data_IF_422464431671
#
_entry.id   IF_422464431671
#
_cell.length_a   1.000
_cell.length_b   1.000
_cell.length_c   1.000
_cell.angle_alpha   90.00
_cell.angle_beta   90.00
_cell.angle_gamma   90.00
#
_symmetry.space_group_name_H-M   'P 1'
#
loop_
_entity.id
_entity.type
_entity.pdbx_description
1 polymer ?
#
# COMPACT_ATOMS: atom_id res chain seq x y z
N UNK A 1 35.84 -26.59 -20.51
CA UNK A 1 36.17 -25.35 -19.74
C UNK A 1 34.95 -24.46 -19.55
N UNK A 2 34.60 -24.05 -20.54
CA UNK A 2 33.82 -22.91 -21.31
C UNK A 2 32.08 -23.03 -20.94
N UNK A 3 31.75 -24.36 -21.43
CA UNK A 3 30.26 -24.55 -21.35
C UNK A 3 29.62 -23.98 -19.89
N UNK A 4 30.93 -24.68 -18.79
CA UNK A 4 29.90 -24.31 -17.27
C UNK A 4 30.03 -22.72 -16.89
N UNK A 5 31.22 -21.74 -17.43
CA UNK A 5 31.00 -20.44 -17.55
C UNK A 5 29.83 -20.02 -17.98
N UNK A 6 29.38 -20.57 -18.80
CA UNK A 6 28.22 -19.97 -19.66
C UNK A 6 26.91 -20.35 -19.01
N UNK A 7 26.42 -21.43 -18.54
CA UNK A 7 25.82 -21.86 -17.36
C UNK A 7 25.24 -20.93 -16.28
N UNK A 8 26.65 -20.89 -15.84
CA UNK A 8 26.48 -19.81 -14.90
C UNK A 8 26.39 -18.48 -14.25
N UNK A 9 26.94 -17.98 -15.60
CA UNK A 9 26.04 -16.40 -16.48
C UNK A 9 24.72 -16.58 -16.73
N UNK A 10 24.24 -17.48 -17.48
CA UNK A 10 22.88 -17.86 -17.85
C UNK A 10 21.99 -17.75 -16.80
N UNK A 11 22.47 -18.77 -15.45
CA UNK A 11 21.55 -18.83 -14.51
C UNK A 11 21.72 -17.39 -13.61
N UNK A 12 22.66 -16.69 -12.87
CA UNK A 12 23.54 -15.74 -12.77
C UNK A 12 22.08 -14.17 -13.28
N UNK A 13 22.10 -14.58 -15.00
CA UNK A 13 21.38 -13.11 -15.42
C UNK A 13 19.65 -13.57 -14.95
N UNK A 14 18.93 -14.59 -15.52
CA UNK A 14 17.87 -15.14 -15.28
C UNK A 14 17.60 -14.76 -13.91
N UNK A 15 18.43 -14.87 -12.74
CA UNK A 15 18.05 -14.99 -11.22
C UNK A 15 18.27 -13.14 -11.27
N UNK A 16 19.05 -12.68 -11.80
CA UNK A 16 18.67 -10.82 -11.78
C UNK A 16 17.74 -10.66 -11.86
N UNK A 17 17.46 -11.35 -13.11
CA UNK A 17 16.02 -10.73 -14.17
C UNK A 17 14.44 -11.21 -12.85
N UNK A 18 14.51 -12.08 -12.60
CA UNK A 18 13.73 -12.39 -11.68
C UNK A 18 13.40 -11.59 -10.54
N UNK A 19 15.04 -11.28 -10.04
CA UNK A 19 15.20 -10.23 -8.65
C UNK A 19 14.55 -8.88 -8.95
N UNK A 20 14.71 -8.02 -10.61
CA UNK A 20 14.12 -7.53 -10.48
C UNK A 20 12.38 -6.96 -10.97
N UNK A 21 12.12 -7.99 -11.02
CA UNK A 21 10.37 -7.93 -11.14
C UNK A 21 9.75 -7.98 -10.20
N UNK A 22 10.63 -9.20 -8.54
CA UNK A 22 9.91 -9.25 -7.47
C UNK A 22 9.87 -7.98 -6.50
N UNK A 23 11.47 -7.42 -6.82
CA UNK A 23 11.89 -6.25 -5.61
C UNK A 23 10.83 -5.20 -6.04
N UNK A 24 10.21 -4.60 -7.28
CA UNK A 24 9.88 -3.51 -7.74
C UNK A 24 8.94 -3.01 -6.99
N UNK A 25 7.82 -3.85 -6.33
CA UNK A 25 6.10 -3.47 -6.55
C UNK A 25 6.03 -2.63 -5.38
N UNK A 26 6.76 -2.40 -4.18
CA UNK A 26 6.56 -1.32 -3.14
C UNK A 26 7.37 -0.09 -3.38
N UNK A 27 6.79 0.84 -3.68
CA UNK A 27 7.48 2.22 -3.64
C UNK A 27 7.85 2.87 -2.27
N UNK A 28 8.59 2.10 -1.43
CA UNK A 28 9.37 2.22 -0.36
C UNK A 28 9.67 3.57 -0.18
N UNK A 29 10.49 4.33 -1.19
CA UNK A 29 10.97 6.08 -1.74
C UNK A 29 10.16 6.39 -1.43
N UNK A 30 9.30 6.47 -2.22
CA UNK A 30 8.03 6.88 -2.22
C UNK A 30 7.81 7.48 -0.73
N UNK A 31 7.28 5.78 -0.09
CA UNK A 31 6.52 6.20 1.40
C UNK A 31 7.37 6.99 2.03
N UNK A 32 8.78 6.80 2.09
CA UNK A 32 9.74 8.03 2.74
C UNK A 32 9.50 9.32 2.61
N UNK A 33 9.64 9.11 1.20
CA UNK A 33 9.54 11.05 0.53
C UNK A 33 7.47 11.00 1.61
N UNK A 34 7.13 10.77 1.49
CA UNK A 34 5.85 11.16 2.24
C UNK A 34 5.74 11.33 3.63
N UNK A 35 7.02 10.52 4.54
CA UNK A 35 6.88 10.99 5.58
C UNK A 35 7.75 12.17 5.78
N UNK A 36 9.24 12.51 5.01
CA UNK A 36 9.20 13.41 4.91
C UNK A 36 8.87 15.08 4.76
N UNK A 37 8.06 14.88 3.71
CA UNK A 37 6.81 15.93 2.75
C UNK A 37 6.06 16.26 4.34
N UNK A 38 5.72 15.67 4.89
CA UNK A 38 4.44 15.70 5.96
C UNK A 38 5.14 15.85 7.61
N UNK A 39 6.33 15.50 7.44
CA UNK A 39 7.32 15.75 8.72
C UNK A 39 6.42 14.75 9.78
N UNK A 40 6.42 13.08 9.14
CA UNK A 40 5.70 12.74 10.40
C UNK A 40 6.48 12.01 11.28
N UNK A 41 6.21 11.96 12.21
CA UNK A 41 7.28 11.33 13.45
C UNK A 41 6.87 10.21 13.51
N UNK A 42 7.81 9.25 13.73
CA UNK A 42 7.46 7.64 14.20
C UNK A 42 6.98 7.56 15.07
N UNK A 43 6.75 8.15 16.43
CA UNK A 43 5.29 7.72 17.29
C UNK A 43 3.83 8.18 16.54
N UNK A 44 4.42 9.27 15.60
CA UNK A 44 2.76 10.07 14.84
C UNK A 44 2.64 8.82 13.97
N UNK A 45 3.46 8.06 12.99
CA UNK A 45 3.37 6.84 12.04
C UNK A 45 2.61 5.70 12.32
N UNK A 46 3.25 5.33 13.94
CA UNK A 46 2.63 4.48 14.86
C UNK A 46 1.24 4.39 15.52
N UNK A 47 0.86 5.74 15.93
CA UNK A 47 -0.47 5.92 16.33
C UNK A 47 -1.30 6.12 14.62
N UNK A 48 -0.70 6.44 13.34
CA UNK A 48 -1.78 6.39 12.29
C UNK A 48 -2.23 4.89 12.03
N UNK A 49 -0.91 4.40 12.14
CA UNK A 49 -1.35 2.46 12.07
C UNK A 49 -2.50 1.81 13.01
N UNK A 50 -2.14 2.16 14.31
CA UNK A 50 -2.94 1.50 14.96
C UNK A 50 -4.04 2.25 15.20
N UNK A 51 -4.60 3.34 14.89
CA UNK A 51 -5.75 4.41 15.01
C UNK A 51 -6.55 5.06 13.93
N UNK A 52 -5.66 5.10 13.00
CA UNK A 52 -5.66 5.90 11.88
C UNK A 52 -5.65 7.17 11.80
N UNK A 53 -5.24 8.22 10.95
CA UNK A 53 -4.85 9.58 11.03
C UNK A 53 -6.50 10.44 11.27
N UNK A 54 -5.51 11.66 12.47
CA UNK A 54 -6.24 11.88 13.06
C UNK A 54 -5.39 13.89 12.02
N UNK A 55 -6.77 14.61 12.16
CA UNK A 55 -6.29 16.12 11.32
C UNK A 55 -6.06 15.46 9.91
N UNK A 56 -5.44 16.69 9.59
CA UNK A 56 -5.57 17.64 7.99
C UNK A 56 -4.14 16.26 7.72
N UNK A 57 -2.81 17.26 8.74
CA UNK A 57 -1.65 16.84 8.12
C UNK A 57 -1.51 14.82 7.44
N UNK A 58 -1.86 14.07 8.84
CA UNK A 58 -1.79 12.67 8.69
C UNK A 58 -3.14 12.10 7.77
N UNK A 59 -4.41 13.23 7.48
CA UNK A 59 -4.80 12.45 6.24
C UNK A 59 -3.81 12.40 5.20
N UNK A 60 -3.50 13.68 4.90
CA UNK A 60 -2.62 13.81 3.74
C UNK A 60 -1.44 13.18 3.78
N UNK A 61 -0.84 12.38 4.24
CA UNK A 61 0.23 11.80 4.82
C UNK A 61 -0.60 10.50 4.24
N UNK A 62 -1.69 10.45 4.71
CA UNK A 62 -2.08 8.84 4.54
C UNK A 62 -2.75 8.70 2.82
N UNK A 63 -2.94 9.84 2.49
CA UNK A 63 -3.37 9.87 0.66
C UNK A 63 -2.13 9.99 -0.11
N UNK A 64 -0.59 10.66 0.72
CA UNK A 64 0.29 10.51 -0.19
C UNK A 64 0.96 9.01 0.01
N UNK A 65 0.63 8.40 0.80
CA UNK A 65 1.08 7.02 0.73
C UNK A 65 0.30 5.98 -0.30
N UNK A 66 -0.99 6.26 -0.41
CA UNK A 66 -1.98 5.66 -0.51
C UNK A 66 -1.75 5.72 -2.21
N UNK A 67 -1.13 6.93 -2.56
CA UNK A 67 -1.16 7.49 -3.97
C UNK A 67 0.45 6.84 -4.56
N UNK A 68 1.37 6.40 -3.48
CA UNK A 68 2.27 6.14 -3.87
C UNK A 68 2.19 4.70 -4.13
N UNK A 69 0.96 3.75 -3.80
CA UNK A 69 1.06 2.43 -3.70
C UNK A 69 -0.15 1.88 -4.56
N UNK A 70 -0.77 3.08 -5.27
CA UNK A 70 -1.42 3.16 -6.33
C UNK A 70 -3.15 2.75 -5.78
N UNK A 71 -3.35 3.40 -4.00
CA UNK A 71 -4.92 3.06 -3.85
C UNK A 71 -5.25 4.40 -4.29
N UNK A 72 -4.76 5.18 -4.78
CA UNK A 72 -6.03 6.27 -5.10
C UNK A 72 -4.79 6.68 -6.26
N UNK A 73 -5.76 7.08 -7.25
CA UNK A 73 -5.52 6.95 -8.29
C UNK A 73 -6.37 8.07 -9.48
N UNK A 74 -5.74 9.28 -10.02
CA UNK A 74 -6.79 10.43 -10.67
C UNK A 74 -7.73 10.74 -9.43
N UNK A 75 -7.10 11.13 -8.51
CA UNK A 75 -7.79 11.82 -7.15
C UNK A 75 -8.93 10.79 -7.04
N UNK A 76 -8.89 9.44 -7.03
CA UNK A 76 -9.84 8.40 -7.18
C UNK A 76 -9.37 6.80 -6.27
N UNK A 77 -10.30 6.58 -5.39
CA UNK A 77 -10.09 5.18 -4.96
C UNK A 77 -9.87 4.41 -5.91
N UNK A 78 -8.82 3.51 -5.97
CA UNK A 78 -8.20 1.91 -7.37
C UNK A 78 -8.94 1.48 -6.95
N UNK A 79 -9.56 0.63 -6.93
CA UNK A 79 -10.07 -1.14 -6.32
C UNK A 79 -9.08 -2.05 -6.85
N UNK A 80 -8.27 -1.95 -8.39
CA UNK A 80 -7.16 -2.52 -8.57
C UNK A 80 -5.91 -2.43 -7.44
N UNK A 81 -6.03 -0.96 -7.17
CA UNK A 81 -4.82 -0.70 -6.13
C UNK A 81 -4.89 -1.23 -5.24
N UNK A 82 -6.52 -1.30 -4.58
CA UNK A 82 -6.59 -1.48 -3.10
C UNK A 82 -6.35 -3.08 -3.27
N UNK A 83 -6.46 -4.03 -4.13
CA UNK A 83 -6.56 -5.81 -4.20
C UNK A 83 -5.29 -5.98 -4.64
N UNK A 84 -4.37 -4.91 -5.26
CA UNK A 84 -2.73 -5.28 -5.07
C UNK A 84 -1.92 -5.37 -3.83
N UNK A 85 -2.83 -3.51 -2.92
CA UNK A 85 -1.91 -4.06 -1.32
C UNK A 85 -2.56 -5.34 -0.85
N UNK A 86 -3.30 -5.55 -1.02
CA UNK A 86 -4.21 -7.12 -0.44
C UNK A 86 -3.22 -7.90 -0.63
N UNK A 87 -3.20 -8.62 -1.95
CA UNK A 87 -2.06 -9.86 -2.56
C UNK A 87 -0.32 -9.63 -1.73
N UNK A 88 -0.24 -8.11 -1.62
CA UNK A 88 0.99 -8.03 -1.49
C UNK A 88 1.27 -8.13 0.54
N UNK A 89 -0.36 -8.69 1.12
CA UNK A 89 0.02 -8.53 2.34
C UNK A 89 -0.12 -10.24 2.70
N UNK A 90 0.11 -11.28 2.09
CA UNK A 90 0.19 -12.29 1.84
C UNK A 90 -0.28 -13.07 3.00
N UNK A 91 -1.60 -12.77 2.90
CA UNK A 91 -2.72 -13.33 3.64
C UNK A 91 -3.50 -14.46 3.05
N UNK A 92 -3.82 -15.46 4.11
CA UNK A 92 -4.78 -16.82 3.52
C UNK A 92 -5.82 -16.28 2.49
N UNK A 93 -6.21 -17.63 1.89
CA UNK A 93 -7.27 -17.31 0.57
C UNK A 93 -8.58 -16.47 1.64
N UNK A 94 -9.32 -17.10 2.56
CA UNK A 94 -10.26 -16.63 3.36
C UNK A 94 -10.03 -14.99 3.93
N UNK A 95 -8.63 -14.30 4.59
CA UNK A 95 -8.68 -13.52 4.64
C UNK A 95 -8.56 -12.25 3.49
N UNK A 96 -8.17 -12.76 2.75
CA UNK A 96 -8.39 -12.35 1.25
C UNK A 96 -9.45 -11.77 0.50
N UNK A 97 -10.33 -12.69 0.65
CA UNK A 97 -11.88 -12.00 0.16
C UNK A 97 -12.25 -11.69 1.31
N UNK A 98 -12.26 -11.63 2.54
CA UNK A 98 -13.13 -10.86 3.23
C UNK A 98 -12.66 -9.60 3.02
N UNK A 99 -10.99 -9.37 2.87
CA UNK A 99 -10.33 -7.56 2.65
C UNK A 99 -10.98 -6.68 1.40
N UNK A 100 -10.83 -7.93 0.28
CA UNK A 100 -12.23 -7.42 -1.23
C UNK A 100 -13.06 -7.17 -0.70
N UNK A 101 -14.32 -7.76 -0.18
CA UNK A 101 -15.42 -7.44 0.10
C UNK A 101 -15.55 -6.20 0.88
N UNK A 102 -14.30 -6.11 2.42
CA UNK A 102 -14.46 -4.82 2.90
C UNK A 102 -14.01 -3.83 2.01
N UNK A 103 -13.27 -3.72 1.32
CA UNK A 103 -12.61 -2.43 0.26
C UNK A 103 -14.12 -2.55 -0.79
N UNK A 104 -14.92 -3.18 -1.14
CA UNK A 104 -15.71 -2.70 -2.10
C UNK A 104 -16.84 -2.04 -1.02
N UNK A 105 -17.10 -2.26 0.22
CA UNK A 105 -18.26 -1.93 0.91
C UNK A 105 -17.72 -0.22 1.52
N UNK A 106 -16.47 0.03 1.19
CA UNK A 106 -15.35 1.13 1.96
C UNK A 106 -15.51 1.74 0.53
N UNK A 107 -15.45 1.69 -0.84
CA UNK A 107 -15.33 2.32 -1.71
C UNK A 107 -16.82 2.81 -2.13
N UNK A 108 -17.89 2.70 -1.50
CA UNK A 108 -19.33 3.18 -1.80
C UNK A 108 -19.62 4.07 -0.96
N UNK A 109 -19.18 3.88 0.77
CA UNK A 109 -19.07 4.86 1.83
C UNK A 109 -18.56 6.08 1.64
N UNK A 110 -17.25 6.22 0.70
CA UNK A 110 -16.57 7.23 0.90
C UNK A 110 -17.05 8.21 0.03
N UNK A 111 -16.90 9.24 0.15
CA UNK A 111 -18.03 10.31 -0.71
C UNK A 111 -16.70 11.55 -0.83
N UNK A 112 -15.96 12.26 0.20
CA UNK A 112 -14.75 13.04 -0.09
C UNK A 112 -14.20 13.27 -1.75
N UNK A 113 -14.45 14.10 -2.00
CA UNK A 113 -13.48 14.89 -3.03
C UNK A 113 -12.16 14.86 -3.16
N UNK A 114 -11.57 15.54 -1.55
CA UNK A 114 -10.56 15.77 -0.97
C UNK A 114 -10.16 14.78 -0.81
N UNK A 115 -8.68 14.57 -1.27
CA UNK A 115 -7.85 13.57 -1.49
C UNK A 115 -7.22 13.18 0.07
N UNK A 116 -7.48 14.00 0.63
CA UNK A 116 -6.71 13.80 2.13
C UNK A 116 -7.81 13.36 3.16
N UNK A 117 -8.99 13.56 2.58
CA UNK A 117 -9.96 13.43 3.43
C UNK A 117 -10.62 12.04 3.13
N UNK A 118 -10.59 11.65 2.00
CA UNK A 118 -11.06 10.67 1.28
C UNK A 118 -9.99 10.11 1.30
N UNK A 119 -8.84 9.76 1.81
CA UNK A 119 -8.11 8.73 2.36
C UNK A 119 -8.16 8.68 4.25
N UNK A 120 -8.46 9.30 4.85
CA UNK A 120 -9.24 9.43 5.93
C UNK A 120 -10.32 8.80 6.22
N UNK A 121 -11.54 9.60 5.22
CA UNK A 121 -12.64 7.97 5.58
C UNK A 121 -12.27 6.97 4.55
N UNK A 122 -11.74 6.37 4.21
CA UNK A 122 -11.09 5.20 3.44
C UNK A 122 -10.69 3.88 4.75
N UNK A 123 -9.66 5.17 5.31
CA UNK A 123 -9.06 4.27 7.00
C UNK A 123 -10.34 3.81 8.05
N UNK A 124 -11.03 5.31 8.17
CA UNK A 124 -11.68 4.97 8.95
C UNK A 124 -12.73 3.81 8.28
N UNK A 125 -13.20 3.58 7.78
CA UNK A 125 -13.94 2.20 6.82
C UNK A 125 -13.50 1.13 7.22
N UNK A 126 -12.16 1.04 6.66
CA UNK A 126 -11.28 -0.18 6.97
C UNK A 126 -11.56 -0.50 8.33
N UNK A 127 -11.10 0.58 8.96
CA UNK A 127 -10.85 0.32 10.91
C UNK A 127 -12.67 -0.38 11.06
N UNK A 128 -13.12 -0.20 11.02
CA UNK A 128 -15.17 0.27 11.38
C UNK A 128 -15.28 -1.63 10.30
N UNK A 129 -14.69 -1.88 9.93
CA UNK A 129 -15.07 -3.47 9.32
C UNK A 129 -13.87 -4.46 9.42
N UNK A 130 -12.73 -3.99 10.90
CA UNK A 130 -11.89 -4.80 11.44
C UNK A 130 -10.53 -4.75 10.78
N UNK A 131 -10.60 -4.59 9.54
CA UNK A 131 -8.88 -3.82 9.04
C UNK A 131 -8.14 -3.37 9.91
N UNK A 132 -6.61 -4.08 10.30
CA UNK A 132 -5.70 -3.35 10.66
C UNK A 132 -5.03 -3.27 9.95
N UNK A 133 -3.92 -2.32 10.27
CA UNK A 133 -2.48 -1.90 9.33
C UNK A 133 -1.36 -2.76 9.64
N UNK A 134 -0.92 -3.01 10.90
CA UNK A 134 0.14 -3.35 11.84
C UNK A 134 0.10 -4.66 12.65
N UNK A 135 -1.03 -5.53 12.55
CA UNK A 135 -0.58 -6.76 13.36
C UNK A 135 -0.53 -7.98 12.05
#
# INVERSE_FOLDING_TARGET
>A
MEDHKLFATLCAVFCLLLVTEVYGQINMEAFRNCIHEHSIEQETLKEIIRSGPKGRNQKCFTACAFTSFGVIKNEQISIEGCRKMVRLMHQTEEVTQKLYSIINTCEDEVISTDTCEMAGELVDCLFKNGVRLGE
#
